data_IF_392703403177
#
_entry.id   IF_392703403177
#
_cell.length_a   1.000
_cell.length_b   1.000
_cell.length_c   1.000
_cell.angle_alpha   90.00
_cell.angle_beta   90.00
_cell.angle_gamma   90.00
#
_symmetry.space_group_name_H-M   'P 1'
#
loop_
_entity.id
_entity.type
_entity.pdbx_description
1 polymer ?
#
# COMPACT_ATOMS: atom_id res chain seq x y z
N UNK A 1 15.75 16.23 10.17
CA UNK A 1 14.97 15.00 11.22
C UNK A 1 13.57 15.61 10.75
N UNK A 2 12.94 14.22 10.54
CA UNK A 2 11.48 14.45 10.58
C UNK A 2 10.98 13.95 11.69
N UNK A 3 9.87 14.61 12.44
CA UNK A 3 9.30 14.43 13.58
C UNK A 3 8.04 14.15 13.50
N UNK A 4 7.54 13.01 14.02
CA UNK A 4 5.78 12.63 13.87
C UNK A 4 5.35 13.08 14.92
N UNK A 5 4.07 13.80 15.05
CA UNK A 5 3.45 13.87 16.01
C UNK A 5 2.50 12.82 15.59
N UNK A 6 1.26 11.95 16.71
CA UNK A 6 0.75 11.76 17.01
C UNK A 6 -0.72 11.88 15.76
N UNK A 7 -0.82 12.97 15.60
CA UNK A 7 -1.90 13.61 14.73
C UNK A 7 -1.28 13.05 13.28
N UNK A 8 -0.02 13.10 13.15
CA UNK A 8 0.39 12.95 11.58
C UNK A 8 0.31 11.69 11.56
N UNK A 9 0.53 10.79 12.92
CA UNK A 9 0.15 9.13 12.84
C UNK A 9 -0.63 8.42 12.32
N UNK A 10 -1.62 9.54 13.20
CA UNK A 10 -3.29 9.17 12.79
C UNK A 10 -3.68 8.90 11.13
N UNK A 11 -3.28 10.14 10.81
CA UNK A 11 -3.50 10.53 9.14
C UNK A 11 -2.79 9.29 8.65
N UNK A 12 -1.64 8.86 8.74
CA UNK A 12 -0.99 7.89 8.18
C UNK A 12 -1.75 6.81 8.27
N UNK A 13 -2.04 6.39 9.88
CA UNK A 13 -3.19 4.97 9.62
C UNK A 13 -4.45 5.17 9.06
N UNK A 14 -4.32 6.38 8.76
CA UNK A 14 -6.16 6.59 8.11
C UNK A 14 -5.97 6.32 6.40
N UNK A 15 -5.00 6.67 6.22
CA UNK A 15 -4.30 6.32 4.70
C UNK A 15 -3.99 4.94 4.39
N UNK A 16 -3.18 4.41 5.49
CA UNK A 16 -3.37 3.02 5.00
C UNK A 16 -4.39 1.41 5.12
N UNK A 17 -5.40 2.66 6.10
CA UNK A 17 -6.84 1.86 6.13
C UNK A 17 -6.36 1.24 7.46
N UNK A 18 -5.53 1.30 8.17
CA UNK A 18 -4.80 0.48 9.67
C UNK A 18 -6.03 1.08 10.80
N UNK A 19 -6.75 0.73 11.64
CA UNK A 19 -7.36 0.82 12.49
C UNK A 19 -6.17 0.53 13.89
N UNK A 20 -5.79 1.45 14.47
CA UNK A 20 -5.01 1.26 15.53
C UNK A 20 -5.70 1.80 17.12
N UNK A 21 -5.24 1.23 18.51
CA UNK A 21 -5.62 1.61 19.04
C UNK A 21 -4.19 2.53 19.93
N UNK A 22 -4.61 3.28 21.01
CA UNK A 22 -3.98 3.98 21.44
C UNK A 22 -2.68 4.01 21.89
N UNK A 23 -2.47 2.58 22.64
CA UNK A 23 -1.40 2.04 23.15
C UNK A 23 -0.38 1.30 22.07
N UNK A 24 -0.76 0.73 20.92
CA UNK A 24 -0.70 0.14 19.19
C UNK A 24 -0.10 1.52 18.92
N UNK A 25 -0.53 2.83 18.76
CA UNK A 25 -0.36 3.95 18.22
C UNK A 25 1.46 4.27 18.96
N UNK A 26 1.27 4.86 20.28
CA UNK A 26 2.08 4.74 20.89
C UNK A 26 3.66 3.97 20.36
N UNK A 27 3.46 2.76 20.13
CA UNK A 27 4.46 1.60 20.22
C UNK A 27 5.07 2.11 18.44
N UNK A 28 3.80 2.47 17.94
CA UNK A 28 4.23 2.44 16.05
C UNK A 28 5.04 3.77 16.28
N UNK A 29 4.63 4.51 16.77
CA UNK A 29 5.53 6.33 17.00
C UNK A 29 7.10 5.60 17.10
N UNK A 30 7.30 4.84 18.08
CA UNK A 30 8.65 4.68 18.55
C UNK A 30 9.65 3.97 17.64
N UNK A 31 8.31 3.00 16.94
CA UNK A 31 9.54 2.14 15.94
C UNK A 31 9.50 3.32 14.54
N UNK A 32 8.50 3.58 13.91
CA UNK A 32 8.89 4.57 13.56
C UNK A 32 10.02 5.59 13.47
N UNK A 33 9.75 5.98 14.44
CA UNK A 33 11.10 6.88 14.42
C UNK A 33 12.60 6.08 14.53
N UNK A 34 12.75 4.82 15.29
CA UNK A 34 13.51 4.28 15.05
C UNK A 34 14.04 3.65 13.67
N UNK A 35 13.26 3.22 12.47
CA UNK A 35 13.70 3.36 11.64
C UNK A 35 13.90 4.11 10.55
N UNK A 36 13.22 5.32 11.00
CA UNK A 36 13.82 6.80 10.06
C UNK A 36 14.63 7.68 10.78
N UNK A 37 15.20 7.18 12.28
CA UNK A 37 16.68 7.63 12.10
C UNK A 37 17.79 6.73 11.47
N UNK A 38 17.28 4.99 11.14
CA UNK A 38 18.08 4.48 10.63
C UNK A 38 18.35 4.76 9.16
N UNK A 39 17.15 5.03 8.63
CA UNK A 39 17.37 5.58 7.04
C UNK A 39 17.68 6.62 6.83
N UNK A 40 17.80 7.75 7.90
CA UNK A 40 18.51 8.88 7.31
C UNK A 40 20.23 9.10 7.59
N UNK A 41 20.95 7.83 7.89
CA UNK A 41 22.01 7.46 7.07
C UNK A 41 22.48 7.67 5.94
N UNK A 42 21.23 7.16 5.02
CA UNK A 42 21.16 7.64 3.57
C UNK A 42 21.51 8.55 3.09
N UNK A 43 20.75 9.72 3.65
CA UNK A 43 21.40 11.34 3.44
C UNK A 43 23.12 11.30 3.23
N UNK A 44 24.03 10.79 4.30
CA UNK A 44 25.10 10.72 4.04
C UNK A 44 25.76 10.32 2.48
N UNK A 45 25.22 9.94 1.82
CA UNK A 45 25.49 9.23 0.37
C UNK A 45 25.41 10.53 -0.38
N UNK A 46 26.20 10.85 -1.17
CA UNK A 46 25.95 12.08 -1.94
C UNK A 46 25.26 10.79 -3.46
N UNK A 47 24.02 11.54 -3.60
CA UNK A 47 23.80 10.53 -5.14
C UNK A 47 23.30 11.19 -6.27
N UNK A 48 23.49 13.19 -6.22
CA UNK A 48 23.27 14.07 -6.86
C UNK A 48 23.57 13.73 -8.64
N UNK A 49 24.13 12.74 -9.29
CA UNK A 49 24.40 12.43 -10.43
C UNK A 49 24.25 10.82 -10.58
N UNK A 50 23.81 10.59 -9.73
CA UNK A 50 22.95 8.99 -9.61
C UNK A 50 21.59 9.00 -10.17
N UNK A 51 20.76 8.34 -11.18
CA UNK A 51 19.19 8.48 -11.63
C UNK A 51 18.89 7.59 -10.52
N UNK A 52 17.67 8.01 -10.33
CA UNK A 52 16.84 6.66 -9.47
C UNK A 52 16.64 5.27 -10.55
N UNK A 53 16.76 4.29 -9.62
CA UNK A 53 16.25 2.49 -10.44
C UNK A 53 15.27 2.44 -9.84
N UNK A 54 14.26 2.74 -11.18
CA UNK A 54 12.97 2.04 -11.06
C UNK A 54 12.96 0.90 -11.89
N UNK A 55 13.65 -0.12 -12.84
CA UNK A 55 13.72 -1.41 -12.87
C UNK A 55 15.17 -2.33 -12.66
N UNK A 56 15.02 -2.84 -12.26
CA UNK A 56 16.64 -3.54 -12.57
C UNK A 56 17.22 -3.90 -14.06
N UNK A 57 16.08 -5.00 -14.27
CA UNK A 57 15.80 -5.56 -15.84
C UNK A 57 16.10 -4.21 -17.10
N UNK A 58 16.97 -4.24 -17.80
CA UNK A 58 17.77 -3.38 -18.83
C UNK A 58 16.58 -3.46 -19.88
N UNK A 59 15.18 -4.97 -20.22
CA UNK A 59 14.67 -5.38 -20.77
C UNK A 59 13.53 -4.17 -21.40
N UNK A 60 13.36 -3.04 -22.03
CA UNK A 60 12.49 -2.26 -22.43
C UNK A 60 11.21 -2.81 -23.72
N UNK A 61 11.30 -3.89 -23.67
CA UNK A 61 9.72 -4.81 -24.42
C UNK A 61 8.84 -4.01 -22.93
N UNK A 62 8.11 -3.01 -23.03
CA UNK A 62 6.38 -3.30 -22.63
C UNK A 62 5.61 -4.30 -23.59
N UNK A 63 5.91 -5.52 -22.90
CA UNK A 63 5.00 -6.37 -23.39
C UNK A 63 3.22 -5.71 -23.49
N UNK A 64 3.02 -5.45 -25.10
CA UNK A 64 1.79 -5.06 -25.50
C UNK A 64 0.78 -6.60 -25.46
N UNK A 65 0.28 -6.85 -25.01
CA UNK A 65 -0.86 -7.83 -24.95
C UNK A 65 -1.43 -7.72 -26.52
N UNK A 66 -1.74 -8.50 -26.92
CA UNK A 66 -3.05 -8.36 -28.33
C UNK A 66 -4.30 -8.46 -28.00
N UNK A 67 -4.85 -7.41 -28.57
CA UNK A 67 -6.65 -6.86 -28.35
C UNK A 67 -7.12 -8.53 -28.43
N UNK A 68 -6.99 -9.38 -27.98
CA UNK A 68 -7.98 -10.65 -28.46
C UNK A 68 -8.14 -10.79 -26.67
N UNK A 69 -9.81 -11.74 -27.47
CA UNK A 69 -10.67 -12.25 -25.98
C UNK A 69 -9.92 -13.68 -25.32
N UNK A 70 -9.76 -13.33 -24.02
CA UNK A 70 -9.32 -14.36 -22.98
C UNK A 70 -10.11 -15.36 -22.20
N UNK A 71 -9.72 -16.51 -21.59
CA UNK A 71 -10.62 -17.15 -20.64
C UNK A 71 -10.86 -16.55 -19.68
N UNK A 72 -12.60 -16.36 -19.71
CA UNK A 72 -13.22 -15.39 -18.54
C UNK A 72 -13.25 -16.58 -16.95
N UNK A 73 -12.57 -16.11 -16.03
CA UNK A 73 -12.75 -16.55 -14.93
C UNK A 73 -14.51 -17.05 -14.58
N UNK A 74 -14.71 -18.25 -14.21
CA UNK A 74 -15.74 -18.66 -13.63
C UNK A 74 -16.53 -18.07 -12.47
N UNK A 75 -17.49 -17.44 -12.46
CA UNK A 75 -18.54 -16.69 -11.24
C UNK A 75 -18.10 -17.47 -10.18
N UNK A 76 -18.25 -18.69 -10.04
CA UNK A 76 -18.23 -19.81 -9.13
C UNK A 76 -17.04 -19.86 -8.50
N UNK A 77 -15.54 -20.05 -9.41
CA UNK A 77 -14.55 -20.05 -8.86
C UNK A 77 -13.95 -18.58 -8.40
N UNK A 78 -14.34 -17.67 -8.94
CA UNK A 78 -13.94 -15.94 -8.76
C UNK A 78 -14.91 -15.79 -7.45
N UNK A 79 -15.78 -16.08 -6.62
CA UNK A 79 -16.65 -16.27 -5.71
C UNK A 79 -16.21 -17.25 -4.41
N UNK A 80 -15.09 -17.87 -4.64
CA UNK A 80 -14.81 -18.85 -3.39
C UNK A 80 -13.61 -18.51 -2.40
N UNK A 81 -13.19 -16.92 -2.49
CA UNK A 81 -12.89 -16.26 -1.15
C UNK A 81 -13.27 -15.25 -1.27
N UNK A 82 -14.81 -14.85 -1.78
CA UNK A 82 -15.50 -13.50 -0.92
C UNK A 82 -15.85 -13.62 0.16
N UNK A 83 -15.45 -13.26 1.52
CA UNK A 83 -16.28 -13.17 2.31
C UNK A 83 -18.31 -12.81 2.84
N UNK A 84 -18.11 -11.74 1.90
CA UNK A 84 -20.02 -11.40 1.99
C UNK A 84 -20.32 -11.80 0.84
N UNK A 85 -22.04 -12.56 -0.09
CA UNK A 85 -22.55 -12.50 -1.24
C UNK A 85 -23.83 -11.97 -1.15
N UNK A 86 -24.37 -11.72 -1.73
CA UNK A 86 -25.46 -11.60 -1.94
C UNK A 86 -26.04 -12.09 -3.24
N UNK A 87 -27.04 -12.48 -4.15
CA UNK A 87 -27.27 -12.81 -5.23
C UNK A 87 -25.65 -12.55 -6.59
N UNK A 88 -25.14 -13.28 -6.44
CA UNK A 88 -23.99 -13.44 -7.21
C UNK A 88 -23.16 -12.01 -7.12
N UNK A 89 -23.50 -11.09 -6.02
CA UNK A 89 -22.44 -9.74 -6.14
C UNK A 89 -21.48 -10.01 -5.24
N UNK A 90 -20.69 -9.23 -4.67
CA UNK A 90 -19.58 -9.17 -3.46
C UNK A 90 -20.26 -8.15 -2.91
N UNK A 91 -20.93 -8.14 -1.36
CA UNK A 91 -21.70 -7.52 -0.90
C UNK A 91 -21.01 -7.00 0.09
N UNK A 92 -20.82 -5.43 0.04
CA UNK A 92 -20.19 -3.94 0.96
C UNK A 92 -20.76 -3.46 2.06
N UNK A 93 -20.44 -2.88 3.00
CA UNK A 93 -21.29 -1.70 3.87
C UNK A 93 -21.31 -0.62 2.67
N UNK A 94 -22.88 -0.51 2.64
CA UNK A 94 -22.84 1.11 1.66
C UNK A 94 -22.57 2.46 2.03
N UNK A 95 -21.56 3.20 1.36
CA UNK A 95 -20.85 4.48 1.43
C UNK A 95 -21.79 5.43 1.37
N UNK A 96 -22.93 5.57 2.14
CA UNK A 96 -23.71 6.78 2.44
C UNK A 96 -23.40 8.09 3.10
N UNK A 97 -23.01 9.14 2.41
CA UNK A 97 -22.10 10.31 2.98
C UNK A 97 -23.08 10.73 3.79
N UNK A 98 -22.62 10.92 4.90
CA UNK A 98 -23.31 11.77 5.75
C UNK A 98 -22.25 13.36 6.00
#
# INVERSE_FOLDING_TARGET
>A
MMHFNEESLRELAHLCRIDCSRDELERLMKNLEAILDHVDHLNSINTDQVPPCTQIVENQLLFLDADEESDRLQVQDFMKNVPSKIGGMIKVPSILKS
#
